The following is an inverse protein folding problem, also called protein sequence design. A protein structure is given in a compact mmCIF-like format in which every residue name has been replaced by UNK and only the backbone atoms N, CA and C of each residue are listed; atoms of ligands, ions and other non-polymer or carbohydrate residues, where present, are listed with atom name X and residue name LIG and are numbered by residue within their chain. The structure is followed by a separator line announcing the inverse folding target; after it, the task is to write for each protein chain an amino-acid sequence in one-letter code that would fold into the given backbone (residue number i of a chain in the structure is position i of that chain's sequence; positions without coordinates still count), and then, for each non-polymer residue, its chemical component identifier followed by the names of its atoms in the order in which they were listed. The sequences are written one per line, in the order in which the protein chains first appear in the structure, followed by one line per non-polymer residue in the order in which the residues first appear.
data_IF_101194013024
#
_entry.id   IF_101194013024
#
_cell.length_a   1.000
_cell.length_b   1.000
_cell.length_c   1.000
_cell.angle_alpha   90.00
_cell.angle_beta   90.00
_cell.angle_gamma   90.00
#
_symmetry.space_group_name_H-M   'P 1'
#
loop_
_entity.id
_entity.type
_entity.pdbx_description
1 polymer ?
#
# COMPACT_ATOMS: atom_id res chain seq x y z
N UNK A 1 10.31 -12.10 17.39
CA UNK A 1 9.69 -12.29 16.11
C UNK A 1 9.50 -10.71 15.65
N UNK A 2 9.99 -9.86 14.82
CA UNK A 2 9.64 -8.96 14.53
C UNK A 2 9.52 -8.09 12.97
N UNK A 3 9.96 -9.57 11.97
CA UNK A 3 10.57 -9.91 10.49
C UNK A 3 9.46 -9.33 9.61
N UNK A 4 7.95 -9.06 9.96
CA UNK A 4 6.91 -9.47 9.11
C UNK A 4 6.38 -8.27 8.92
N UNK A 5 6.39 -6.83 10.12
CA UNK A 5 5.98 -5.48 10.21
C UNK A 5 6.79 -4.59 9.10
N UNK A 6 7.64 -4.66 9.08
CA UNK A 6 8.82 -4.04 8.18
C UNK A 6 8.52 -4.45 6.32
N UNK A 7 7.83 -5.23 6.24
CA UNK A 7 6.92 -5.76 4.74
C UNK A 7 6.08 -4.73 4.49
N UNK A 8 5.22 -5.23 5.45
CA UNK A 8 4.11 -3.82 4.60
C UNK A 8 4.17 -2.81 4.70
N UNK A 9 4.55 -2.16 5.63
CA UNK A 9 5.04 -0.49 5.57
C UNK A 9 5.70 -0.08 4.39
N UNK A 10 7.25 -1.04 4.05
CA UNK A 10 7.90 -0.80 2.17
C UNK A 10 6.55 -1.05 1.59
N UNK A 11 6.26 -2.15 1.36
CA UNK A 11 5.25 -2.28 0.33
C UNK A 11 4.20 -1.04 -0.20
N UNK A 12 3.52 -0.18 1.07
CA UNK A 12 3.11 0.16 1.21
C UNK A 12 3.61 1.52 0.87
N UNK A 13 4.27 1.88 1.01
CA UNK A 13 5.48 3.23 0.38
C UNK A 13 5.61 2.98 -0.67
N UNK A 14 5.63 1.95 -1.35
CA UNK A 14 5.71 1.77 -2.57
C UNK A 14 4.86 2.21 -3.59
N UNK A 15 3.21 1.52 -3.00
CA UNK A 15 2.13 1.82 -3.37
C UNK A 15 1.97 3.58 -3.22
N UNK A 16 2.38 3.78 -2.49
CA UNK A 16 1.59 5.19 -2.16
C UNK A 16 2.78 5.64 -3.01
N UNK A 17 3.95 5.95 -3.48
CA UNK A 17 4.72 6.42 -4.68
C UNK A 17 4.48 6.45 -5.58
N UNK A 18 3.96 5.02 -6.04
CA UNK A 18 2.99 4.60 -7.40
C UNK A 18 1.80 5.11 -7.81
N UNK A 19 1.25 5.29 -6.31
CA UNK A 19 -0.12 6.36 -6.67
C UNK A 19 0.23 7.60 -6.88
N UNK A 20 1.27 8.08 -6.30
CA UNK A 20 1.60 9.74 -6.48
C UNK A 20 2.02 10.00 -7.37
N UNK A 21 2.87 9.01 -8.04
CA UNK A 21 3.23 9.19 -9.41
C UNK A 21 2.66 9.39 -10.43
N UNK A 22 1.43 8.43 -10.59
CA UNK A 22 0.25 8.49 -11.44
C UNK A 22 -0.61 9.73 -10.99
N UNK A 23 -0.73 10.56 -9.75
CA UNK A 23 -1.24 12.10 -9.81
C UNK A 23 -2.72 11.09 -9.51
N UNK A 24 -3.08 9.73 -9.18
CA UNK A 24 -4.20 9.13 -8.62
C UNK A 24 -4.38 9.05 -6.84
N UNK A 25 -5.65 8.99 -6.78
CA UNK A 25 -6.01 9.09 -5.06
C UNK A 25 -5.20 9.55 -4.07
N UNK A 26 -5.04 11.01 -3.91
CA UNK A 26 -4.10 11.78 -3.54
C UNK A 26 -4.78 12.16 -1.91
N UNK A 27 -5.94 11.86 -1.88
CA UNK A 27 -7.12 11.75 -0.69
C UNK A 27 -6.10 10.52 0.48
N UNK A 28 -6.00 9.18 -0.57
CA UNK A 28 -5.75 7.78 -0.31
C UNK A 28 -4.17 7.74 0.12
N UNK A 29 -3.46 8.67 -0.84
CA UNK A 29 -1.82 9.32 -0.36
C UNK A 29 -1.45 9.72 0.54
N UNK A 30 -2.22 10.77 1.08
CA UNK A 30 -1.76 11.68 2.01
C UNK A 30 -2.14 10.81 3.62
N UNK A 31 -3.66 9.75 3.31
CA UNK A 31 -4.13 9.32 4.54
C UNK A 31 -3.47 7.77 4.98
N UNK A 32 -2.39 7.10 3.93
CA UNK A 32 -1.64 6.20 3.67
C UNK A 32 -0.10 6.94 4.58
N UNK A 33 0.10 8.33 4.53
CA UNK A 33 1.27 9.09 5.56
C UNK A 33 1.06 9.22 6.45
N UNK A 34 -0.10 9.93 6.98
CA UNK A 34 -0.84 9.92 7.70
C UNK A 34 -1.01 8.56 8.99
N UNK A 35 -0.96 7.53 8.26
CA UNK A 35 -0.56 5.94 8.96
C UNK A 35 0.49 5.59 9.05
N UNK A 36 1.20 5.70 8.19
CA UNK A 36 2.57 5.66 8.54
C UNK A 36 3.44 6.09 9.22
N UNK A 37 3.23 7.42 9.79
CA UNK A 37 3.83 8.44 11.04
C UNK A 37 3.38 8.12 11.97
N UNK A 38 1.63 7.82 12.00
CA UNK A 38 0.76 7.08 13.60
C UNK A 38 1.49 5.85 13.69
N UNK A 39 1.34 4.65 12.82
CA UNK A 39 2.71 3.42 12.74
C UNK A 39 3.78 3.63 13.71
N UNK A 40 4.56 4.41 13.25
CA UNK A 40 6.06 4.84 13.56
C UNK A 40 5.77 5.21 15.33
N UNK A 41 4.73 5.41 15.95
CA UNK A 41 4.50 5.82 17.18
C UNK A 41 3.63 4.70 18.10
N UNK A 42 2.83 4.41 17.03
CA UNK A 42 1.49 3.42 17.91
C UNK A 42 1.99 1.94 17.70
N UNK A 43 3.09 1.97 17.07
CA UNK A 43 3.22 0.23 16.36
C UNK A 43 2.11 -0.10 15.59
N UNK A 44 0.94 0.25 15.96
CA UNK A 44 -0.44 -0.57 15.25
C UNK A 44 -0.68 -0.95 13.85
N UNK A 45 -0.16 -2.01 13.12
CA UNK A 45 -0.13 -2.12 11.45
C UNK A 45 -1.71 -2.01 11.05
N UNK A 46 -2.88 -2.21 12.19
CA UNK A 46 -3.81 -2.46 11.37
C UNK A 46 -4.17 -1.49 10.21
N UNK A 47 -4.15 -0.29 10.30
CA UNK A 47 -4.14 1.22 9.48
C UNK A 47 -3.79 0.75 8.14
N UNK A 48 -1.77 0.40 8.30
CA UNK A 48 -1.50 0.17 7.12
C UNK A 48 -2.29 -0.91 6.27
N UNK A 49 -2.37 -1.99 6.93
CA UNK A 49 -3.40 -2.71 6.03
C UNK A 49 -4.49 -2.58 5.15
N UNK A 50 -5.54 -1.73 6.10
CA UNK A 50 -6.36 -1.23 5.35
C UNK A 50 -5.98 -0.29 3.95
N UNK A 51 -5.52 0.87 4.34
CA UNK A 51 -5.00 1.82 2.77
C UNK A 51 -4.23 0.56 2.10
N UNK A 52 -3.34 -0.28 2.63
CA UNK A 52 -2.39 -1.34 1.45
C UNK A 52 -4.20 -1.72 0.55
N UNK A 53 -4.80 -2.19 1.24
CA UNK A 53 -6.04 -2.71 0.12
C UNK A 53 -6.52 -1.63 -0.51
N UNK A 54 -7.25 -0.46 0.03
CA UNK A 54 -7.88 0.81 -0.71
C UNK A 54 -6.81 0.62 -1.84
N UNK A 55 -4.63 0.47 -1.75
CA UNK A 55 -4.20 1.08 -2.42
C UNK A 55 -4.13 0.20 -3.42
N UNK A 56 -3.89 -1.07 -3.43
CA UNK A 56 -4.30 -2.27 -4.08
C UNK A 56 -5.48 -1.99 -5.27
N UNK A 57 -6.84 -1.29 -4.58
CA UNK A 57 -7.70 -2.05 -5.38
C UNK A 57 -7.59 -0.09 -6.57
N UNK A 58 -7.50 1.17 -5.92
CA UNK A 58 -7.31 2.09 -6.71
C UNK A 58 -6.56 1.45 -7.89
N UNK A 59 -4.86 1.13 -7.55
CA UNK A 59 -3.88 1.09 -8.37
C UNK A 59 -4.70 -0.40 -9.55
N UNK A 60 -5.33 -1.26 -9.12
CA UNK A 60 -5.33 -2.07 -9.94
C UNK A 60 -6.82 -1.55 -10.70
N UNK A 61 -7.54 -0.92 -10.35
CA UNK A 61 -8.60 -0.51 -11.06
C UNK A 61 -8.11 1.04 -12.50
N UNK A 62 -6.65 1.40 -11.56
CA UNK A 62 -5.94 2.61 -12.61
C UNK A 62 -5.29 1.37 -13.70
N UNK A 63 -4.62 0.29 -13.31
CA UNK A 63 -4.14 -0.63 -14.28
C UNK A 63 -5.69 -1.17 -15.77
N UNK A 64 -6.35 -1.84 -14.92
CA UNK A 64 -7.52 -1.05 -16.20
C UNK A 64 -7.70 -0.78 -16.86
N UNK A 65 -7.53 0.46 -16.68
CA UNK A 65 -7.34 1.98 -17.50
C UNK A 65 -6.52 2.92 -18.24
N UNK A 66 -5.09 1.96 -17.58
CA UNK A 66 -3.70 2.23 -18.25
C UNK A 66 -2.90 1.33 -17.47
N UNK A 67 -2.92 0.04 -18.75
CA UNK A 67 -1.78 -1.10 -17.83
C UNK A 67 -0.37 -0.89 -17.56
N UNK A 68 -0.13 0.62 -18.55
CA UNK A 68 1.29 0.56 -18.91
C UNK A 68 1.84 1.14 -17.85
N UNK A 69 1.52 2.18 -17.29
CA UNK A 69 1.61 2.35 -15.78
C UNK A 69 1.80 1.85 -14.39
N UNK A 70 1.08 0.76 -14.10
CA UNK A 70 1.15 -0.10 -13.52
C UNK A 70 1.56 -1.20 -13.24
N UNK A 71 2.93 -1.73 -12.19
CA UNK A 71 3.54 -2.61 -12.78
C UNK A 71 2.83 -3.58 -11.79
N UNK A 72 2.64 -4.87 -12.73
CA UNK A 72 2.52 -6.38 -11.83
C UNK A 72 2.76 -7.13 -11.11
N UNK A 73 3.66 -6.96 -10.55
CA UNK A 73 4.75 -7.34 -9.69
C UNK A 73 4.57 -6.47 -8.84
N UNK A 74 4.27 -5.11 -8.58
CA UNK A 74 4.17 -4.30 -7.04
C UNK A 74 2.45 -4.74 -7.14
N UNK A 75 1.18 -4.74 -7.34
CA UNK A 75 0.30 -5.27 -7.27
C UNK A 75 0.47 -6.76 -6.50
N UNK A 76 0.97 -7.35 -7.03
CA UNK A 76 1.10 -8.89 -6.40
C UNK A 76 1.79 -8.82 -5.10
N UNK A 77 3.20 -8.07 -4.89
CA UNK A 77 3.22 -7.81 -4.15
C UNK A 77 3.22 -7.31 -2.82
N UNK A 78 2.09 -6.47 -3.07
CA UNK A 78 1.32 -5.65 -1.97
C UNK A 78 0.46 -6.75 -1.77
N UNK A 79 -0.32 -7.41 -2.41
CA UNK A 79 -1.42 -8.73 -2.41
C UNK A 79 -0.73 -9.54 -1.63
N UNK A 80 0.48 -10.23 -1.39
CA UNK A 80 1.27 -10.77 -1.00
C UNK A 80 1.44 -10.45 0.53
N UNK A 81 1.58 -8.99 0.50
CA UNK A 81 2.01 -8.40 2.18
C UNK A 81 0.56 -8.16 2.92
N UNK A 82 -0.28 -7.64 1.84
CA UNK A 82 -1.84 -7.55 2.56
C UNK A 82 -2.02 -9.46 3.39
N UNK A 83 -2.09 -10.61 2.15
CA UNK A 83 -2.41 -12.07 2.57
C UNK A 83 -1.55 -12.00 3.98
N UNK A 84 -0.24 -12.01 3.78
CA UNK A 84 0.35 -12.86 4.57
C UNK A 84 0.57 -12.39 6.10
N UNK A 85 -0.72 -11.62 6.55
CA UNK A 85 -0.84 -11.17 7.81
C UNK A 85 -2.26 -11.75 7.90
N UNK A 86 -3.09 -12.12 7.38
CA UNK A 86 -4.24 -12.82 7.64
C UNK A 86 -4.26 -14.34 8.13
N UNK A 87 -3.57 -14.90 8.64
CA UNK A 87 -3.07 -16.30 9.12
C UNK A 87 -2.97 -16.36 10.68
#
# INVERSE_FOLDING_TARGET
MAATQLTIEKRLIEAKDKLSQLQIEDELVSEIEWCLGSFAHDQNPKGLYEKADQALKALTKFKKKNDKKVSKKLLDDLTKAIKSNGK
#
